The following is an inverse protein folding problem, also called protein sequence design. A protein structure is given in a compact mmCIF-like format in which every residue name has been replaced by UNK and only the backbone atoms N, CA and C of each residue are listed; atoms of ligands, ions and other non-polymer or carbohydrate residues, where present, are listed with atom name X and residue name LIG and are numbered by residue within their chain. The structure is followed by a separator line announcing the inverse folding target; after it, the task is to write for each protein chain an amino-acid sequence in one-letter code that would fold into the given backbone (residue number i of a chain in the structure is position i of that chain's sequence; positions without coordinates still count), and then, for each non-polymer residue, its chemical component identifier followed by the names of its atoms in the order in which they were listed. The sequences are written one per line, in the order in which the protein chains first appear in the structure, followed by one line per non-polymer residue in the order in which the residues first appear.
data_IF_860513764904
#
_entry.id   IF_860513764904
#
_cell.length_a   1.000
_cell.length_b   1.000
_cell.length_c   1.000
_cell.angle_alpha   90.00
_cell.angle_beta   90.00
_cell.angle_gamma   90.00
#
_symmetry.space_group_name_H-M   'P 1'
#
loop_
_entity.id
_entity.type
_entity.pdbx_description
1 polymer ?
#
# COMPACT_ATOMS: atom_id res chain seq x y z
N UNK A 1 28.55 -10.97 -10.26
CA UNK A 1 26.75 -11.08 -9.89
C UNK A 1 26.14 -10.29 -10.65
N UNK A 2 26.55 -8.78 -10.23
CA UNK A 2 26.08 -7.39 -10.46
C UNK A 2 26.67 -6.94 -11.86
N UNK A 3 27.50 -7.50 -12.12
CA UNK A 3 28.49 -7.33 -13.73
C UNK A 3 27.75 -8.11 -14.77
N UNK A 4 27.21 -9.25 -14.78
CA UNK A 4 26.23 -9.80 -15.39
C UNK A 4 24.99 -9.42 -15.55
N UNK A 5 24.58 -8.87 -14.37
CA UNK A 5 23.36 -8.62 -14.72
C UNK A 5 23.09 -7.19 -15.63
N UNK A 6 24.18 -6.42 -15.39
CA UNK A 6 24.50 -5.10 -16.12
C UNK A 6 24.74 -5.33 -17.34
N UNK A 7 25.46 -6.84 -18.31
CA UNK A 7 25.80 -7.38 -19.25
C UNK A 7 24.85 -7.24 -19.95
N UNK A 8 23.61 -8.53 -18.89
CA UNK A 8 22.15 -9.01 -19.47
C UNK A 8 21.25 -8.12 -20.08
N UNK A 9 21.26 -6.44 -19.07
CA UNK A 9 20.53 -5.47 -19.35
C UNK A 9 20.90 -4.32 -20.57
N UNK A 10 22.24 -4.36 -21.12
CA UNK A 10 22.51 -3.63 -21.94
C UNK A 10 22.58 -4.75 -23.43
N UNK A 11 22.60 -5.83 -22.92
CA UNK A 11 22.03 -6.96 -24.40
C UNK A 11 20.48 -7.10 -24.79
N UNK A 12 19.92 -6.54 -23.64
CA UNK A 12 18.56 -6.75 -23.73
C UNK A 12 17.89 -5.84 -24.72
N UNK A 13 18.17 -4.84 -25.51
CA UNK A 13 17.82 -3.68 -26.10
C UNK A 13 17.10 -2.60 -25.10
N UNK A 14 16.33 -1.61 -26.44
CA UNK A 14 15.32 -0.87 -25.80
C UNK A 14 14.66 -1.23 -24.81
N UNK A 15 13.75 -2.25 -24.67
CA UNK A 15 12.44 -2.50 -24.14
C UNK A 15 12.96 -2.45 -22.34
N UNK A 16 14.09 -2.96 -22.04
CA UNK A 16 14.78 -2.75 -21.07
C UNK A 16 14.44 -1.05 -19.96
N UNK A 17 14.43 0.22 -20.84
CA UNK A 17 14.70 1.18 -20.22
C UNK A 17 13.27 1.55 -19.49
N UNK A 18 11.97 1.08 -20.29
CA UNK A 18 10.44 0.82 -19.84
C UNK A 18 10.14 -0.15 -18.47
N UNK A 19 10.76 -1.13 -18.28
CA UNK A 19 11.14 -2.43 -17.02
C UNK A 19 11.81 -1.62 -15.91
N UNK A 20 12.67 -0.70 -16.39
CA UNK A 20 13.74 -0.53 -15.20
C UNK A 20 12.95 1.24 -15.17
N UNK A 21 11.85 1.98 -15.94
CA UNK A 21 10.94 2.86 -15.15
C UNK A 21 9.94 2.26 -14.64
N UNK A 22 9.54 1.13 -14.83
CA UNK A 22 8.18 0.31 -13.88
C UNK A 22 9.06 -0.31 -12.04
N UNK A 23 10.50 -0.45 -11.96
CA UNK A 23 10.60 -0.84 -11.38
C UNK A 23 11.49 0.50 -10.34
N UNK A 24 11.51 1.41 -11.10
CA UNK A 24 12.47 2.56 -10.12
C UNK A 24 10.58 3.19 -9.56
N UNK A 25 9.58 3.39 -10.42
CA UNK A 25 7.94 4.14 -9.90
C UNK A 25 7.47 2.97 -8.43
N UNK A 26 7.70 1.18 -9.10
CA UNK A 26 7.67 0.69 -8.42
C UNK A 26 8.20 0.58 -6.96
N UNK A 27 9.33 0.80 -6.37
CA UNK A 27 9.72 0.92 -5.13
C UNK A 27 9.89 2.42 -4.79
N UNK A 28 9.73 3.32 -5.82
CA UNK A 28 8.98 4.58 -5.03
C UNK A 28 7.49 4.56 -4.21
N UNK A 29 6.76 3.78 -4.96
CA UNK A 29 5.45 3.72 -4.29
C UNK A 29 5.66 3.10 -2.84
N UNK A 30 6.43 1.46 -3.28
CA UNK A 30 6.73 0.51 -2.23
C UNK A 30 7.26 1.59 -1.27
N UNK A 31 8.03 2.18 -1.57
CA UNK A 31 8.69 3.23 0.09
C UNK A 31 7.62 4.11 0.98
N UNK A 32 6.56 5.02 0.11
CA UNK A 32 5.66 6.09 0.32
C UNK A 32 5.35 5.32 1.05
N UNK A 33 4.19 3.97 0.87
CA UNK A 33 3.69 2.91 1.87
C UNK A 33 4.10 2.27 2.75
N UNK A 34 5.09 2.23 3.15
CA UNK A 34 5.87 2.09 3.67
C UNK A 34 5.89 2.92 4.65
N UNK A 35 6.25 4.26 4.75
CA UNK A 35 5.73 5.12 5.38
C UNK A 35 4.62 5.69 6.33
N UNK A 36 3.66 5.34 4.83
CA UNK A 36 2.19 5.71 5.58
C UNK A 36 1.93 4.59 6.22
N UNK A 37 1.46 3.40 6.02
CA UNK A 37 1.11 2.27 6.86
C UNK A 37 2.02 1.91 7.80
N UNK A 38 3.21 2.22 8.16
CA UNK A 38 4.05 1.93 10.22
C UNK A 38 3.51 2.94 10.53
N UNK A 39 3.44 4.63 9.91
CA UNK A 39 2.74 5.52 11.16
C UNK A 39 1.51 5.20 11.16
N UNK A 40 0.65 4.68 10.32
CA UNK A 40 -0.69 4.83 11.16
C UNK A 40 -0.39 3.28 12.25
N UNK A 41 0.27 2.21 11.64
CA UNK A 41 0.57 1.01 12.79
C UNK A 41 1.35 0.96 13.97
N UNK A 42 1.79 2.17 14.00
CA UNK A 42 2.54 2.28 15.76
C UNK A 42 2.10 2.71 16.76
N UNK A 43 0.26 2.50 16.72
CA UNK A 43 -0.23 2.97 17.99
C UNK A 43 -0.87 1.11 18.34
N UNK A 44 -0.47 1.29 19.66
CA UNK A 44 -0.92 -0.04 20.06
C UNK A 44 -2.87 0.36 20.48
N UNK A 45 -3.34 -0.55 19.95
CA UNK A 45 -5.00 -0.53 20.02
C UNK A 45 -5.26 -0.73 21.48
N UNK A 46 -4.96 -2.16 21.77
CA UNK A 46 -5.18 -2.11 23.29
C UNK A 46 -4.85 -1.14 24.35
N UNK A 47 -3.68 -0.93 24.69
CA UNK A 47 -3.57 0.17 25.69
C UNK A 47 -4.07 1.76 25.41
N UNK A 48 -4.46 1.92 23.83
CA UNK A 48 -5.06 3.07 23.70
C UNK A 48 -6.49 2.77 24.18
N UNK A 49 -7.14 1.81 23.86
CA UNK A 49 -8.94 1.26 24.25
C UNK A 49 -8.60 1.40 25.93
N UNK A 50 -7.70 0.80 26.67
CA UNK A 50 -7.72 0.57 28.11
C UNK A 50 -7.33 2.17 28.71
N UNK A 51 -6.70 3.07 28.31
CA UNK A 51 -6.25 4.08 28.78
C UNK A 51 -8.02 4.88 28.40
N UNK A 52 -8.24 4.75 27.26
CA UNK A 52 -9.80 5.95 26.87
C UNK A 52 -10.92 5.11 28.24
N UNK A 53 -10.93 4.14 28.11
CA UNK A 53 -11.78 3.37 28.77
C UNK A 53 -11.60 3.42 29.91
N UNK A 54 -10.32 3.94 30.84
CA UNK A 54 -10.42 4.13 31.95
C UNK A 54 -10.84 5.98 32.46
N UNK A 55 -10.63 6.68 32.12
CA UNK A 55 -11.01 8.02 31.81
C UNK A 55 -11.89 8.51 31.91
N UNK A 56 -13.06 7.42 30.68
CA UNK A 56 -14.46 7.59 30.52
C UNK A 56 -15.02 7.27 31.49
N UNK A 57 -14.61 5.81 32.42
CA UNK A 57 -15.27 5.50 33.63
C UNK A 57 -14.89 6.66 34.82
N UNK A 58 -13.85 7.65 34.50
CA UNK A 58 -13.24 8.24 35.84
C UNK A 58 -14.56 9.28 35.25
N UNK A 59 -15.16 9.70 34.03
CA UNK A 59 -16.01 10.85 33.60
C UNK A 59 -15.40 12.14 33.48
N UNK A 60 -13.75 12.19 32.46
CA UNK A 60 -12.61 12.68 32.39
C UNK A 60 -12.74 12.90 31.00
N UNK A 61 -13.64 13.19 30.18
CA UNK A 61 -13.61 13.63 28.92
C UNK A 61 -12.85 14.05 28.35
N UNK A 62 -12.05 15.54 29.19
CA UNK A 62 -10.79 16.12 28.26
C UNK A 62 -9.64 15.61 28.45
N UNK A 63 -9.51 14.59 29.62
CA UNK A 63 -8.30 13.47 29.50
C UNK A 63 -8.34 12.59 28.71
N UNK A 64 -9.55 11.76 28.30
CA UNK A 64 -9.58 11.03 26.91
C UNK A 64 -9.48 11.54 25.29
N UNK A 65 -9.92 12.67 25.29
CA UNK A 65 -9.59 13.89 24.36
C UNK A 65 -7.70 13.92 24.18
N UNK A 66 -7.50 14.15 25.24
CA UNK A 66 -6.05 14.67 25.47
C UNK A 66 -4.90 13.53 24.78
N UNK A 67 -5.07 11.86 25.29
CA UNK A 67 -4.23 10.89 25.01
C UNK A 67 -4.60 11.34 23.60
N UNK A 68 -5.87 10.24 22.82
CA UNK A 68 -5.95 10.37 21.65
C UNK A 68 -5.46 11.65 20.53
N UNK A 69 -5.09 13.02 21.03
CA UNK A 69 -4.86 13.83 20.52
C UNK A 69 -3.14 13.87 20.35
N UNK A 70 -2.35 12.93 21.44
CA UNK A 70 -1.14 12.61 20.91
C UNK A 70 -0.74 11.99 19.62
N UNK A 71 -1.05 11.13 19.12
CA UNK A 71 -0.89 10.36 17.72
C UNK A 71 -1.98 11.08 16.78
N UNK A 72 -1.32 11.53 15.82
CA UNK A 72 -1.96 11.75 13.97
C UNK A 72 -2.72 10.40 13.80
N UNK A 73 -2.44 9.03 14.12
CA UNK A 73 -2.95 8.02 13.69
C UNK A 73 -4.37 8.29 13.18
N UNK A 74 -4.64 7.54 12.22
CA UNK A 74 -6.15 7.16 11.48
C UNK A 74 -7.12 6.80 12.63
N UNK A 75 -6.90 5.88 13.48
CA UNK A 75 -7.46 5.69 14.69
C UNK A 75 -7.82 6.11 15.81
N UNK A 76 -6.76 7.41 15.93
CA UNK A 76 -7.45 8.18 17.03
C UNK A 76 -7.52 9.23 16.57
N UNK A 77 -8.10 9.85 15.39
CA UNK A 77 -8.57 10.74 14.66
C UNK A 77 -10.25 10.26 14.64
N UNK A 78 -10.75 9.50 14.65
CA UNK A 78 -11.63 8.36 14.29
C UNK A 78 -12.23 8.44 15.88
N UNK A 79 -11.64 7.83 17.30
CA UNK A 79 -12.04 8.26 18.08
C UNK A 79 -12.17 9.29 19.12
N UNK A 80 -11.35 10.64 19.00
CA UNK A 80 -11.23 12.21 18.84
C UNK A 80 -12.62 12.40 18.43
N UNK A 81 -12.97 12.20 17.21
CA UNK A 81 -14.29 12.64 16.55
C UNK A 81 -15.34 12.66 17.50
N UNK A 82 -15.45 10.80 17.70
CA UNK A 82 -16.50 10.48 19.07
C UNK A 82 -16.36 11.33 19.98
N UNK A 83 -15.43 11.38 20.76
CA UNK A 83 -15.23 11.95 22.29
C UNK A 83 -15.74 13.76 21.85
N UNK A 84 -15.29 14.21 20.90
CA UNK A 84 -15.57 15.29 20.80
C UNK A 84 -16.97 15.71 20.65
N UNK A 85 -17.45 14.52 20.13
CA UNK A 85 -19.18 14.59 19.44
C UNK A 85 -20.00 14.65 20.86
N UNK A 86 -19.26 13.90 21.78
CA UNK A 86 -20.12 13.73 23.31
C UNK A 86 -19.80 15.07 24.34
N UNK A 87 -18.73 15.52 23.91
CA UNK A 87 -18.41 16.49 24.44
C UNK A 87 -19.20 18.02 24.08
N UNK A 88 -19.89 18.10 22.91
CA UNK A 88 -21.00 19.02 22.45
C UNK A 88 -22.28 18.17 22.87
N UNK A 89 -22.28 17.43 23.36
CA UNK A 89 -23.84 16.76 24.13
C UNK A 89 -24.54 16.79 22.78
N UNK A 90 -23.77 16.19 21.37
CA UNK A 90 -24.68 15.70 20.60
C UNK A 90 -24.92 14.33 20.90
N UNK A 91 -26.49 13.69 19.91
CA UNK A 91 -27.34 12.42 19.99
C UNK A 91 -26.26 12.03 19.70
N UNK A 92 -26.71 10.11 20.19
CA UNK A 92 -26.42 8.57 19.72
C UNK A 92 -25.33 9.09 18.51
N UNK A 93 -26.88 8.96 17.41
CA UNK A 93 -26.78 8.69 16.11
C UNK A 93 -25.49 9.71 15.32
N UNK A 94 -25.34 11.21 16.34
CA UNK A 94 -24.74 12.12 15.66
C UNK A 94 -23.22 11.86 15.88
N UNK A 95 -22.72 11.21 17.24
CA UNK A 95 -21.64 10.59 17.41
C UNK A 95 -21.19 9.20 16.47
N UNK A 96 -22.23 8.98 16.19
CA UNK A 96 -21.70 7.61 15.45
C UNK A 96 -21.49 8.16 13.89
N UNK A 97 -22.28 9.71 13.23
CA UNK A 97 -22.09 10.03 12.55
C UNK A 97 -20.99 10.52 12.21
N UNK A 98 -20.64 11.62 12.93
CA UNK A 98 -18.98 11.93 13.75
C UNK A 98 -17.56 11.09 13.03
N UNK A 99 -17.53 9.98 13.83
CA UNK A 99 -16.87 8.90 14.06
C UNK A 99 -17.24 8.33 12.51
N UNK A 100 -17.79 7.98 11.80
CA UNK A 100 -17.94 7.48 10.22
C UNK A 100 -17.59 8.44 9.44
N UNK A 101 -17.92 9.94 9.52
CA UNK A 101 -17.25 10.89 9.31
C UNK A 101 -15.86 11.00 8.70
N UNK A 102 -15.55 10.57 9.58
CA UNK A 102 -13.35 10.60 9.62
C UNK A 102 -12.90 9.60 9.35
N UNK A 103 -13.70 8.04 9.79
CA UNK A 103 -13.24 7.24 9.46
C UNK A 103 -13.23 6.98 7.47
N UNK A 104 -14.25 7.32 6.95
CA UNK A 104 -14.26 8.09 5.75
C UNK A 104 -13.22 8.53 4.82
N UNK A 105 -12.81 9.03 5.72
CA UNK A 105 -11.95 10.10 5.11
C UNK A 105 -10.26 9.28 5.57
N UNK A 106 -10.31 8.76 6.78
CA UNK A 106 -8.96 7.87 6.86
C UNK A 106 -8.82 6.72 6.32
N UNK A 107 -9.77 6.28 5.89
CA UNK A 107 -10.02 4.65 5.63
C UNK A 107 -8.99 4.41 4.45
N UNK A 108 -9.22 5.35 3.35
CA UNK A 108 -8.99 5.59 2.27
C UNK A 108 -8.08 6.22 1.57
N UNK A 109 -7.22 6.65 2.59
CA UNK A 109 -6.00 6.99 2.35
C UNK A 109 -4.46 6.09 2.89
N UNK A 110 -5.00 5.18 3.79
CA UNK A 110 -4.67 3.85 4.03
C UNK A 110 -4.63 2.87 2.85
N UNK A 111 -5.67 2.68 2.26
CA UNK A 111 -5.39 2.26 0.67
C UNK A 111 -5.13 2.50 -0.41
N UNK A 112 -4.61 4.16 -0.40
CA UNK A 112 -4.39 4.92 -1.72
C UNK A 112 -3.17 4.13 -2.08
N UNK A 113 -2.84 4.05 -3.37
CA UNK A 113 -1.86 3.68 -4.60
C UNK A 113 -1.47 2.32 -4.14
N UNK A 114 -1.92 1.22 -3.33
CA UNK A 114 -1.30 0.13 -3.07
C UNK A 114 -1.52 -0.76 -4.57
N UNK A 115 -3.02 -0.75 -5.29
CA UNK A 115 -3.18 -0.41 -6.55
C UNK A 115 -2.94 -0.89 -7.57
N UNK A 116 -1.73 0.44 -7.74
CA UNK A 116 -0.86 0.74 -8.05
C UNK A 116 0.52 -0.10 -8.58
N UNK A 117 0.97 -1.01 -7.25
CA UNK A 117 2.20 -1.55 -7.43
C UNK A 117 0.92 -2.86 -8.23
N UNK A 118 -0.13 -3.29 -8.25
CA UNK A 118 -0.53 -4.71 -9.10
C UNK A 118 -0.54 -4.43 -10.48
N UNK A 119 -0.91 -2.96 -10.84
CA UNK A 119 -1.00 -2.30 -12.14
C UNK A 119 1.05 -2.14 -12.52
N UNK A 120 1.64 -2.27 -12.05
CA UNK A 120 2.91 -1.91 -12.19
C UNK A 120 3.36 -3.20 -12.42
N UNK A 121 3.05 -4.26 -11.82
CA UNK A 121 3.40 -5.45 -11.91
C UNK A 121 3.06 -6.45 -13.26
N UNK A 122 1.61 -6.08 -13.55
CA UNK A 122 1.01 -6.14 -14.82
C UNK A 122 1.77 -5.67 -16.12
N UNK A 123 2.32 -4.15 -15.94
CA UNK A 123 2.75 -3.86 -16.82
C UNK A 123 3.92 -4.11 -17.27
N UNK A 124 4.92 -4.45 -16.13
CA UNK A 124 6.18 -4.40 -15.89
C UNK A 124 6.21 -6.06 -16.82
N UNK A 125 4.97 -7.24 -16.55
CA UNK A 125 5.01 -8.07 -17.73
C UNK A 125 4.83 -8.04 -18.77
N UNK A 126 3.73 -6.90 -19.17
CA UNK A 126 3.53 -6.93 -20.65
C UNK A 126 4.43 -5.94 -21.42
N UNK A 127 5.19 -5.71 -21.13
CA UNK A 127 6.72 -4.88 -21.69
C UNK A 127 7.61 -6.21 -22.11
N UNK A 128 8.07 -6.85 -20.73
CA UNK A 128 8.65 -7.74 -21.27
C UNK A 128 8.81 -8.95 -21.86
N UNK A 129 7.32 -9.32 -22.13
CA UNK A 129 6.60 -10.15 -23.21
C UNK A 129 6.57 -9.05 -24.59
N UNK A 130 6.28 -8.06 -24.54
CA UNK A 130 6.40 -6.82 -25.74
C UNK A 130 7.81 -7.09 -26.36
N UNK A 131 8.85 -6.99 -25.34
CA UNK A 131 10.16 -6.99 -25.67
C UNK A 131 10.93 -8.31 -26.41
N UNK A 132 10.05 -9.30 -25.77
CA UNK A 132 10.53 -10.67 -26.64
C UNK A 132 9.84 -10.67 -28.02
N UNK A 133 8.64 -10.43 -28.17
CA UNK A 133 7.57 -10.41 -29.56
C UNK A 133 8.70 -9.15 -30.21
N UNK A 134 9.15 -8.55 -30.21
CA UNK A 134 10.42 -7.22 -30.75
C UNK A 134 11.17 -8.05 -31.08
N UNK A 135 11.78 -8.30 -30.01
CA UNK A 135 13.02 -9.12 -30.72
C UNK A 135 13.49 -9.96 -31.61
N UNK A 136 12.10 -11.09 -30.96
CA UNK A 136 11.91 -12.06 -31.65
C UNK A 136 11.82 -11.64 -33.60
N UNK A 137 10.92 -10.92 -34.10
CA UNK A 137 10.55 -9.85 -35.68
C UNK A 137 11.88 -9.56 -35.88
N UNK A 138 12.79 -8.43 -34.75
CA UNK A 138 14.16 -8.26 -35.42
C UNK A 138 15.34 -9.81 -35.66
N UNK A 139 15.13 -10.74 -35.01
CA UNK A 139 15.42 -12.00 -35.33
C UNK A 139 15.43 -12.16 -36.57
N UNK A 140 14.55 -12.58 -36.75
CA UNK A 140 13.46 -13.43 -38.30
C UNK A 140 13.63 -12.51 -39.29
N UNK A 141 13.81 -11.23 -39.19
CA UNK A 141 14.52 -10.23 -40.35
C UNK A 141 16.02 -10.04 -40.76
N UNK A 142 16.61 -10.11 -39.69
CA UNK A 142 17.86 -10.39 -39.45
C UNK A 142 18.37 -11.78 -40.60
N UNK A 143 17.53 -12.57 -40.08
CA UNK A 143 18.12 -13.95 -40.63
C UNK A 143 17.56 -15.00 -41.88
N UNK A 144 17.00 -13.50 -42.64
CA UNK A 144 16.26 -13.22 -44.01
C UNK A 144 17.65 -13.02 -44.58
N UNK A 145 18.59 -12.00 -44.21
CA UNK A 145 19.78 -11.45 -44.83
C UNK A 145 20.99 -11.49 -44.28
N UNK A 146 21.52 -12.83 -43.84
CA UNK A 146 22.63 -13.15 -43.52
C UNK A 146 23.24 -14.54 -44.05
N UNK A 147 24.35 -14.90 -44.48
CA UNK A 147 24.70 -16.03 -45.09
C UNK A 147 24.55 -17.18 -43.91
N UNK A 148 24.22 -18.55 -44.92
CA UNK A 148 23.84 -19.73 -44.06
C UNK A 148 24.70 -20.23 -43.05
N UNK A 149 25.98 -20.02 -43.36
CA UNK A 149 27.01 -20.41 -42.20
C UNK A 149 26.75 -19.85 -40.53
N UNK A 150 26.06 -18.01 -40.69
CA UNK A 150 25.67 -17.16 -39.52
C UNK A 150 24.46 -17.30 -39.47
N UNK A 151 23.63 -18.03 -40.16
CA UNK A 151 22.15 -17.80 -39.52
C UNK A 151 22.05 -18.37 -38.26
N UNK A 152 22.22 -19.34 -37.63
CA UNK A 152 22.29 -20.25 -36.53
C UNK A 152 22.61 -19.73 -35.20
N UNK A 153 23.86 -18.37 -35.23
CA UNK A 153 24.30 -18.04 -34.32
C UNK A 153 23.59 -16.71 -34.50
N UNK A 154 23.36 -15.73 -35.18
CA UNK A 154 22.83 -14.52 -35.21
C UNK A 154 21.59 -14.85 -34.55
N UNK A 155 20.72 -15.77 -35.32
CA UNK A 155 19.58 -16.15 -34.72
C UNK A 155 19.48 -16.20 -33.08
N UNK A 156 20.47 -17.56 -32.60
CA UNK A 156 20.29 -17.31 -31.10
C UNK A 156 20.54 -16.37 -30.35
N UNK A 157 21.90 -15.53 -30.55
CA UNK A 157 21.91 -14.05 -30.27
C UNK A 157 20.66 -13.20 -29.84
N UNK A 158 19.64 -13.20 -30.56
CA UNK A 158 18.94 -12.67 -31.05
C UNK A 158 17.95 -12.91 -29.75
N UNK A 159 17.95 -14.45 -29.90
CA UNK A 159 16.40 -14.93 -29.10
C UNK A 159 16.85 -14.55 -27.85
N UNK A 160 18.58 -14.83 -27.17
CA UNK A 160 19.04 -14.81 -25.76
C UNK A 160 18.66 -13.16 -25.35
N UNK A 161 19.17 -12.19 -26.35
CA UNK A 161 18.73 -10.46 -25.93
C UNK A 161 16.91 -10.81 -25.64
N UNK A 162 16.13 -11.25 -26.53
CA UNK A 162 14.75 -11.32 -26.03
C UNK A 162 14.03 -11.89 -25.07
N UNK A 163 15.33 -13.38 -24.70
CA UNK A 163 14.78 -13.64 -23.66
C UNK A 163 14.89 -12.72 -22.14
N UNK A 164 16.19 -11.89 -22.05
CA UNK A 164 16.34 -11.05 -20.94
C UNK A 164 15.35 -10.10 -20.94
N UNK A 165 14.78 -9.57 -21.90
CA UNK A 165 13.45 -8.79 -21.65
C UNK A 165 12.58 -9.63 -20.77
N UNK A 166 12.03 -10.46 -21.19
CA UNK A 166 11.05 -11.55 -20.51
C UNK A 166 11.71 -11.62 -19.13
N UNK A 167 13.06 -12.31 -18.70
CA UNK A 167 13.31 -12.41 -17.44
C UNK A 167 13.45 -10.89 -16.48
N UNK A 168 13.89 -9.75 -16.85
CA UNK A 168 13.91 -8.87 -16.30
C UNK A 168 12.30 -7.74 -16.16
N UNK A 169 11.39 -8.39 -17.01
CA UNK A 169 9.88 -7.89 -16.72
C UNK A 169 9.26 -8.89 -15.94
N UNK A 170 9.55 -9.84 -15.69
CA UNK A 170 9.11 -11.27 -13.82
C UNK A 170 9.44 -10.50 -13.56
N UNK A 171 10.79 -10.34 -12.74
CA UNK A 171 11.91 -10.08 -11.46
C UNK A 171 11.20 -9.28 -11.11
N UNK A 172 10.95 -7.71 -12.20
CA UNK A 172 10.08 -6.88 -11.74
C UNK A 172 8.61 -6.90 -11.03
N UNK A 173 8.17 -7.73 -12.31
CA UNK A 173 6.30 -7.82 -11.79
C UNK A 173 6.41 -8.79 -10.56
N UNK A 174 7.25 -9.62 -10.30
CA UNK A 174 7.24 -10.51 -8.95
C UNK A 174 7.50 -9.70 -8.04
N UNK A 175 8.43 -8.88 -8.01
CA UNK A 175 9.04 -7.84 -6.53
C UNK A 175 8.03 -6.66 -5.98
N UNK A 176 7.36 -6.26 -7.32
CA UNK A 176 6.17 -5.54 -7.06
C UNK A 176 4.75 -5.83 -6.68
N UNK A 177 4.32 -8.12 -6.79
CA UNK A 177 3.70 -7.88 -6.85
C UNK A 177 3.38 -8.14 -5.83
N UNK A 178 4.68 -8.72 -4.96
CA UNK A 178 4.92 -9.37 -3.68
C UNK A 178 4.46 -8.26 -2.71
N UNK A 179 5.38 -6.78 -2.91
CA UNK A 179 5.07 -5.21 -2.19
C UNK A 179 3.75 -5.59 -2.30
N UNK A 180 2.68 -5.06 -3.28
CA UNK A 180 1.12 -4.77 -3.75
C UNK A 180 0.33 -6.17 -2.51
N UNK A 181 1.02 -7.50 -2.43
CA UNK A 181 0.34 -8.22 -1.32
C UNK A 181 0.60 -7.82 -0.18
N UNK A 182 1.91 -7.49 0.53
CA UNK A 182 2.40 -7.31 1.69
C UNK A 182 1.30 -6.01 2.26
N UNK A 183 2.03 -4.93 1.27
CA UNK A 183 1.02 -3.73 1.89
C UNK A 183 -0.42 -3.44 1.63
N UNK A 184 -1.51 -4.56 1.06
CA UNK A 184 -2.28 -4.63 0.91
C UNK A 184 -2.99 -5.58 2.34
N UNK A 185 -2.24 -6.38 2.65
CA UNK A 185 -2.58 -7.41 3.94
C UNK A 185 -2.20 -6.53 5.06
N UNK A 186 -0.99 -5.55 5.03
CA UNK A 186 -0.86 -5.09 6.28
C UNK A 186 -1.86 -3.68 6.53
N UNK A 187 -2.36 -2.85 5.57
CA UNK A 187 -3.43 -2.20 5.23
C UNK A 187 -4.53 -2.17 5.75
N UNK A 188 -5.02 -3.38 5.30
CA UNK A 188 -6.82 -3.74 5.63
C UNK A 188 -6.33 -4.48 7.22
N UNK A 189 -5.25 -4.80 7.52
CA UNK A 189 -5.20 -5.03 8.97
C UNK A 189 -5.50 -4.01 9.81
N UNK A 190 -5.24 -2.73 9.29
CA UNK A 190 -5.10 -2.04 10.14
C UNK A 190 -6.23 -1.11 9.88
N UNK A 191 -7.17 -1.04 9.09
CA UNK A 191 -8.44 -0.83 8.57
C UNK A 191 -9.20 -1.63 9.63
N UNK A 192 -9.56 -3.12 9.76
CA UNK A 192 -9.88 -4.00 10.82
C UNK A 192 -10.19 -3.79 12.17
N UNK A 193 -8.87 -3.16 12.30
CA UNK A 193 -8.26 -2.69 13.92
C UNK A 193 -8.99 -1.13 13.79
N UNK A 194 -9.05 -0.69 13.27
CA UNK A 194 -9.88 0.97 13.26
C UNK A 194 -11.44 0.64 13.41
N UNK A 195 -11.88 -0.77 12.47
CA UNK A 195 -13.04 -0.69 13.05
C UNK A 195 -13.52 -1.70 14.11
N UNK A 196 -12.68 -2.06 14.84
CA UNK A 196 -12.86 -3.14 15.70
C UNK A 196 -12.77 -1.82 17.03
N UNK A 197 -12.06 -1.18 17.09
CA UNK A 197 -11.91 -0.16 17.80
C UNK A 197 -12.89 0.82 18.00
N UNK A 198 -13.18 1.06 16.80
CA UNK A 198 -14.35 2.62 16.83
C UNK A 198 -15.69 2.11 17.47
N UNK A 199 -16.22 0.31 16.77
CA UNK A 199 -17.45 -0.33 17.29
C UNK A 199 -17.17 -0.30 18.61
N UNK A 200 -16.39 -0.60 19.79
CA UNK A 200 -15.91 -1.06 20.86
C UNK A 200 -15.88 0.32 21.63
N UNK A 201 -15.54 1.50 21.27
CA UNK A 201 -15.40 2.60 21.90
C UNK A 201 -16.65 3.13 22.02
N UNK A 202 -17.28 3.28 20.40
CA UNK A 202 -18.72 4.04 20.48
C UNK A 202 -19.80 3.29 21.44
N UNK A 203 -19.82 1.84 21.63
CA UNK A 203 -20.69 0.69 22.51
C UNK A 203 -20.22 1.61 23.52
N UNK A 204 -18.97 1.71 23.91
CA UNK A 204 -18.50 1.79 25.78
C UNK A 204 -18.50 3.50 26.03
N UNK A 205 -18.78 4.61 25.14
CA UNK A 205 -19.21 5.45 25.20
C UNK A 205 -20.78 5.82 25.35
N UNK A 206 -21.63 5.20 24.44
CA UNK A 206 -22.98 5.05 24.61
C UNK A 206 -23.69 4.43 25.71
N UNK A 207 -22.93 3.30 26.19
CA UNK A 207 -23.28 2.34 27.61
C UNK A 207 -23.04 3.36 29.07
N UNK A 208 -22.20 4.44 28.99
CA UNK A 208 -21.74 4.97 29.63
C UNK A 208 -21.84 6.31 29.77
N UNK A 209 -22.83 7.01 29.21
CA UNK A 209 -23.17 8.62 28.83
C UNK A 209 -23.48 9.03 30.02
N UNK A 210 -24.47 8.12 30.15
CA UNK A 210 -25.02 9.06 32.28
C UNK A 210 -24.28 9.58 32.58
N UNK A 211 -22.93 8.92 32.56
CA UNK A 211 -22.05 9.30 34.02
C UNK A 211 -20.97 10.64 33.31
N UNK A 212 -20.85 10.64 31.96
CA UNK A 212 -20.43 11.97 31.46
C UNK A 212 -21.24 12.94 31.43
N UNK A 213 -23.02 12.79 31.18
CA UNK A 213 -23.27 13.84 31.06
C UNK A 213 -23.37 14.56 33.10
N UNK A 214 -23.23 13.76 33.91
CA UNK A 214 -23.71 13.74 35.41
C UNK A 214 -22.34 15.20 36.34
N UNK A 215 -21.31 15.62 35.39
CA UNK A 215 -19.64 16.33 35.56
C UNK A 215 -19.64 17.20 35.16
N UNK A 216 -20.44 18.02 34.15
CA UNK A 216 -20.16 19.65 33.40
C UNK A 216 -21.52 20.21 33.85
#
# INVERSE_FOLDING_TARGET
MLARIAEAFHEGGWPMYPILGCSVFGVAIALERYAVISAAANVNKDSLLHEINSYILQGNLDKAVAIVSQSKAPLTNIVRAGLMAVANRLGDEEVQTAMDAVALREVPRLEKNIGILAAISNMATLVGLLGTVIGMIGAFATVATVSASEKATVLASNIAEAMNCTAFGLIVAITTLEAYILFNNWAQKVVDDIHEVSVTTLNFILTHREKLARRT
#
